data_IF_361800434832
#
_entry.id   IF_361800434832
#
_cell.length_a   1.000
_cell.length_b   1.000
_cell.length_c   1.000
_cell.angle_alpha   90.00
_cell.angle_beta   90.00
_cell.angle_gamma   90.00
#
_symmetry.space_group_name_H-M   'P 1'
#
loop_
_entity.id
_entity.type
_entity.pdbx_description
1 polymer ?
#
# COMPACT_ATOMS: atom_id res chain seq x y z
N UNK A 1 36.90 -19.96 12.10
CA UNK A 1 37.70 -20.03 10.32
C UNK A 1 36.46 -19.96 9.73
N UNK A 2 37.07 -18.48 9.49
CA UNK A 2 36.32 -17.84 7.85
C UNK A 2 36.50 -18.59 6.96
N UNK A 3 35.21 -18.75 6.02
CA UNK A 3 35.24 -19.36 4.76
C UNK A 3 35.04 -18.05 4.19
N UNK A 4 36.45 -17.85 3.03
CA UNK A 4 36.97 -17.20 2.11
C UNK A 4 36.11 -17.39 0.85
N UNK A 5 35.64 -16.68 0.16
CA UNK A 5 34.86 -16.52 -1.24
C UNK A 5 33.07 -16.46 -0.93
N UNK A 6 32.82 -15.33 -1.09
CA UNK A 6 31.11 -15.13 -0.64
C UNK A 6 30.32 -15.54 -1.72
N UNK A 7 30.72 -16.42 -2.40
CA UNK A 7 29.83 -17.69 -3.01
C UNK A 7 28.94 -18.05 -2.26
N UNK A 8 27.54 -17.44 -2.61
CA UNK A 8 25.88 -18.44 -1.74
C UNK A 8 26.29 -19.41 -2.07
N UNK A 9 26.45 -20.46 -0.96
CA UNK A 9 26.03 -22.29 -1.22
C UNK A 9 24.53 -22.16 -2.15
N UNK A 10 25.17 -22.95 -2.84
CA UNK A 10 23.48 -23.53 -3.47
C UNK A 10 22.44 -24.05 -3.00
N UNK A 11 22.78 -25.17 -1.84
CA UNK A 11 22.20 -25.24 -0.50
C UNK A 11 21.42 -24.06 -0.01
N UNK A 12 21.74 -22.89 0.11
CA UNK A 12 21.24 -22.20 0.62
C UNK A 12 19.98 -21.10 0.07
N UNK A 13 20.86 -20.81 -1.42
CA UNK A 13 19.93 -20.60 -2.44
C UNK A 13 18.44 -21.50 -3.09
N UNK A 14 18.74 -22.68 -3.02
CA UNK A 14 17.56 -23.31 -2.90
C UNK A 14 16.78 -23.58 -2.00
N UNK A 15 17.42 -23.68 -0.63
CA UNK A 15 16.72 -23.54 0.59
C UNK A 15 15.31 -21.86 0.77
N UNK A 16 16.04 -20.83 0.20
CA UNK A 16 15.29 -19.69 0.44
C UNK A 16 14.16 -19.61 -1.17
N UNK A 17 14.46 -20.31 -2.07
CA UNK A 17 13.63 -20.50 -3.44
C UNK A 17 12.47 -21.45 -2.77
N UNK A 18 12.72 -22.58 -2.10
CA UNK A 18 11.63 -23.15 -1.74
C UNK A 18 10.57 -22.52 -0.12
N UNK A 19 11.56 -21.97 0.29
CA UNK A 19 10.29 -21.25 1.23
C UNK A 19 9.72 -20.08 1.04
N UNK A 20 10.05 -19.00 0.48
CA UNK A 20 9.15 -18.59 -0.68
C UNK A 20 7.94 -18.82 -1.63
N UNK A 21 8.32 -20.43 -1.92
CA UNK A 21 7.30 -20.71 -2.65
C UNK A 21 6.33 -21.20 -2.02
N UNK A 22 7.04 -21.94 -0.40
CA UNK A 22 5.94 -22.34 0.58
C UNK A 22 5.30 -21.04 1.17
N UNK A 23 5.88 -19.82 1.03
CA UNK A 23 5.55 -18.60 1.38
C UNK A 23 4.16 -18.10 0.77
N UNK A 24 4.99 -18.25 -0.36
CA UNK A 24 3.48 -17.85 -1.90
C UNK A 24 2.34 -18.78 -1.97
N UNK A 25 2.54 -20.22 -1.17
CA UNK A 25 1.17 -21.04 -1.71
C UNK A 25 0.41 -21.03 -0.09
N UNK A 26 1.16 -20.52 1.27
CA UNK A 26 0.82 -20.37 2.03
C UNK A 26 -0.46 -18.88 1.85
N UNK A 27 0.17 -18.14 1.45
CA UNK A 27 -0.84 -16.73 1.28
C UNK A 27 -2.02 -17.02 0.41
N UNK A 28 -1.41 -18.03 -0.53
CA UNK A 28 -2.94 -18.02 -2.19
C UNK A 28 -3.72 -18.90 -1.03
N UNK A 29 -3.42 -19.55 -0.10
CA UNK A 29 -4.53 -20.79 0.57
C UNK A 29 -5.51 -19.32 1.13
N UNK A 30 -4.36 -19.22 2.30
CA UNK A 30 -5.06 -17.82 3.07
C UNK A 30 -6.45 -16.85 2.40
N UNK A 31 -5.85 -16.38 1.34
CA UNK A 31 -6.59 -15.73 -0.13
C UNK A 31 -7.63 -16.29 0.26
N UNK A 32 -7.51 -17.32 -0.39
CA UNK A 32 -8.76 -18.52 -1.28
C UNK A 32 -9.70 -18.43 -0.05
N UNK A 33 -9.38 -19.19 0.96
CA UNK A 33 -9.68 -19.87 2.43
C UNK A 33 -10.62 -18.20 2.74
N UNK A 34 -10.03 -16.81 2.84
CA UNK A 34 -11.12 -15.19 3.36
C UNK A 34 -12.27 -15.31 2.28
N UNK A 35 -12.11 -15.09 0.75
CA UNK A 35 -12.58 -15.27 -0.45
C UNK A 35 -13.93 -16.15 -0.06
N UNK A 36 -13.95 -17.53 -0.11
CA UNK A 36 -14.53 -18.54 0.47
C UNK A 36 -15.33 -18.04 1.39
N UNK A 37 -15.34 -18.20 2.77
CA UNK A 37 -15.96 -17.14 3.70
C UNK A 37 -16.47 -15.85 3.68
N UNK A 38 -15.99 -14.93 2.70
CA UNK A 38 -16.94 -13.61 2.01
C UNK A 38 -18.15 -14.52 1.11
N UNK A 39 -17.62 -15.31 0.78
CA UNK A 39 -18.84 -15.44 -0.48
C UNK A 39 -19.94 -16.91 0.38
N UNK A 40 -19.77 -17.10 1.35
CA UNK A 40 -20.77 -17.86 1.80
C UNK A 40 -21.44 -17.69 2.85
N UNK A 41 -20.73 -16.15 3.46
CA UNK A 41 -21.21 -15.35 3.88
C UNK A 41 -22.37 -14.48 3.09
N UNK A 42 -22.19 -13.62 1.90
CA UNK A 42 -23.17 -13.36 0.88
C UNK A 42 -24.50 -14.21 0.98
N UNK A 43 -24.11 -15.59 0.23
CA UNK A 43 -24.94 -16.42 0.22
C UNK A 43 -25.71 -17.01 0.80
N UNK A 44 -25.65 -17.11 2.50
CA UNK A 44 -26.51 -17.25 3.26
C UNK A 44 -27.41 -16.15 3.92
N UNK A 45 -26.89 -14.88 4.25
CA UNK A 45 -27.21 -13.41 4.44
C UNK A 45 -28.85 -13.30 3.00
N UNK A 46 -28.09 -13.48 1.68
CA UNK A 46 -28.99 -13.22 0.00
C UNK A 46 -29.90 -14.37 -0.22
N UNK A 47 -29.51 -15.54 0.83
CA UNK A 47 -30.37 -16.54 0.02
C UNK A 47 -30.06 -16.86 -1.26
N UNK A 48 -28.57 -17.22 -1.86
CA UNK A 48 -28.07 -17.53 -3.37
C UNK A 48 -27.33 -18.82 -3.25
N UNK A 49 -27.10 -18.76 -3.94
CA UNK A 49 -26.29 -20.29 -4.40
C UNK A 49 -24.93 -19.67 -3.90
N UNK A 50 -23.91 -20.15 -3.78
CA UNK A 50 -22.18 -20.19 -3.54
C UNK A 50 -21.83 -19.31 -4.96
N UNK A 51 -22.06 -19.97 -5.92
CA UNK A 51 -21.42 -19.28 -6.85
C UNK A 51 -22.21 -17.61 -7.83
N UNK A 52 -23.50 -17.65 -7.21
CA UNK A 52 -23.82 -16.69 -7.03
C UNK A 52 -23.52 -15.11 -5.99
N UNK A 53 -22.79 -15.81 -4.56
CA UNK A 53 -22.55 -14.97 -3.98
C UNK A 53 -21.01 -14.48 -4.11
N UNK A 54 -20.41 -15.59 -5.07
CA UNK A 54 -19.27 -14.81 -5.28
C UNK A 54 -19.29 -14.06 -6.50
N UNK A 55 -20.31 -14.26 -7.50
CA UNK A 55 -20.39 -13.08 -8.37
C UNK A 55 -21.17 -11.67 -8.08
N UNK A 56 -21.71 -11.48 -6.72
CA UNK A 56 -21.81 -10.25 -6.38
C UNK A 56 -20.77 -10.15 -5.55
N UNK A 57 -19.57 -10.69 -5.10
CA UNK A 57 -18.37 -10.30 -4.08
C UNK A 57 -17.49 -9.60 -5.33
N UNK A 58 -17.50 -10.05 -6.76
CA UNK A 58 -17.00 -9.85 -7.95
C UNK A 58 -17.37 -8.17 -8.22
N UNK A 59 -18.50 -8.25 -8.29
CA UNK A 59 -19.17 -7.01 -8.75
C UNK A 59 -19.09 -6.01 -7.53
N UNK A 60 -19.00 -6.14 -6.07
CA UNK A 60 -18.41 -5.75 -5.00
C UNK A 60 -17.12 -4.77 -5.66
N UNK A 61 -16.29 -5.95 -5.78
CA UNK A 61 -15.05 -5.82 -5.43
C UNK A 61 -14.47 -4.25 -6.66
N UNK A 62 -15.20 -5.17 -8.17
CA UNK A 62 -15.15 -3.90 -9.28
C UNK A 62 -15.95 -2.51 -8.94
N UNK A 63 -17.03 -2.49 -8.09
CA UNK A 63 -17.60 -1.17 -7.77
C UNK A 63 -16.46 -0.22 -6.62
N UNK A 64 -16.47 -1.25 -6.04
CA UNK A 64 -15.25 -0.52 -4.72
C UNK A 64 -14.05 0.22 -5.38
N UNK A 65 -13.36 -0.51 -6.44
CA UNK A 65 -12.46 -0.69 -7.04
C UNK A 65 -11.48 -1.21 -6.52
N UNK A 66 -11.60 -2.01 -5.74
CA UNK A 66 -10.53 -2.65 -4.92
C UNK A 66 -10.13 -4.30 -4.65
N UNK A 67 -9.22 -4.82 -4.61
CA UNK A 67 -9.03 -6.41 -4.99
C UNK A 67 -9.62 -7.10 -3.90
N UNK A 68 -10.37 -8.18 -5.18
CA UNK A 68 -11.30 -9.31 -4.38
C UNK A 68 -11.08 -9.81 -2.92
N UNK A 69 -9.68 -9.80 -2.67
CA UNK A 69 -9.41 -10.31 -0.71
C UNK A 69 -9.45 -9.50 -0.05
N UNK A 70 -9.33 -7.88 -0.79
CA UNK A 70 -9.22 -7.26 0.52
C UNK A 70 -10.79 -6.85 1.04
N UNK A 71 -11.98 -7.06 0.20
CA UNK A 71 -13.15 -6.89 0.41
C UNK A 71 -13.72 -7.96 0.91
N UNK A 72 -13.16 -9.10 0.47
CA UNK A 72 -13.58 -10.10 1.37
C UNK A 72 -12.86 -10.28 2.96
N UNK A 73 -11.65 -10.04 3.27
CA UNK A 73 -11.25 -9.63 4.38
C UNK A 73 -12.31 -8.47 5.02
N UNK A 74 -12.33 -7.31 4.80
CA UNK A 74 -13.35 -5.94 5.05
C UNK A 74 -14.90 -6.88 5.47
N UNK A 75 -15.64 -7.80 4.78
CA UNK A 75 -16.95 -8.33 4.94
C UNK A 75 -16.93 -9.39 6.01
N UNK A 76 -15.50 -10.01 6.32
CA UNK A 76 -15.67 -11.06 7.45
C UNK A 76 -15.32 -10.43 8.73
N UNK A 77 -14.72 -9.41 8.77
CA UNK A 77 -14.20 -8.56 9.91
C UNK A 77 -15.70 -7.90 10.29
N UNK A 78 -16.31 -7.10 9.23
CA UNK A 78 -17.33 -6.55 9.86
C UNK A 78 -18.56 -7.82 10.29
N UNK A 79 -18.23 -8.67 9.83
CA UNK A 79 -19.48 -9.45 9.78
C UNK A 79 -19.29 -10.29 11.68
N UNK A 80 -17.79 -10.05 11.91
CA UNK A 80 -17.80 -10.48 13.73
C UNK A 80 -17.84 -9.28 14.34
N UNK A 81 -17.73 -8.00 13.92
CA UNK A 81 -18.29 -6.69 14.58
C UNK A 81 -19.90 -6.71 14.80
N UNK A 82 -20.37 -6.71 13.16
CA UNK A 82 -21.71 -5.96 13.33
C UNK A 82 -22.76 -6.56 13.25
N UNK A 83 -22.76 -8.14 12.94
CA UNK A 83 -23.11 -9.60 12.22
C UNK A 83 -22.86 -9.84 11.05
N UNK A 84 -23.83 -11.02 10.64
CA UNK A 84 -23.88 -11.51 9.08
C UNK A 84 -24.49 -10.01 7.77
N UNK A 85 -25.18 -10.01 8.33
CA UNK A 85 -26.63 -9.29 7.80
C UNK A 85 -26.17 -7.65 7.34
N UNK A 86 -25.69 -7.14 8.49
CA UNK A 86 -25.64 -5.46 8.48
C UNK A 86 -24.29 -5.66 7.78
N UNK A 87 -23.36 -6.40 7.89
CA UNK A 87 -21.50 -6.36 7.36
C UNK A 87 -22.33 -6.81 5.45
N UNK A 88 -22.77 -7.59 5.08
CA UNK A 88 -23.48 -7.49 3.87
C UNK A 88 -24.26 -5.98 3.23
N UNK A 89 -24.69 -5.65 3.81
CA UNK A 89 -25.71 -4.25 3.62
C UNK A 89 -24.57 -3.31 3.70
N UNK A 90 -23.77 -2.72 4.66
CA UNK A 90 -22.58 -2.14 4.71
C UNK A 90 -21.49 -2.00 3.54
N UNK A 91 -21.25 -3.11 2.64
CA UNK A 91 -20.56 -3.63 1.76
C UNK A 91 -21.46 -3.23 0.72
N UNK A 92 -22.49 -3.51 0.19
CA UNK A 92 -22.99 -3.48 -0.76
C UNK A 92 -24.12 -2.04 -1.37
N UNK A 93 -24.01 -1.18 -0.11
CA UNK A 93 -24.09 -0.07 -0.20
C UNK A 93 -23.32 0.65 -1.28
N UNK A 94 -24.22 1.45 -2.45
CA UNK A 94 -23.57 1.61 -3.33
C UNK A 94 -22.70 2.83 -2.99
N UNK A 95 -21.13 2.98 -2.72
CA UNK A 95 -20.29 4.01 -2.90
C UNK A 95 -21.28 4.56 -4.16
N UNK A 96 -21.86 6.10 -3.73
CA UNK A 96 -22.12 7.00 -4.31
C UNK A 96 -20.89 6.87 -5.76
N UNK A 97 -21.31 6.36 -7.08
CA UNK A 97 -20.56 6.07 -7.89
C UNK A 97 -19.60 7.53 -7.85
N UNK A 98 -18.56 7.46 -7.33
CA UNK A 98 -17.40 8.42 -7.26
C UNK A 98 -18.08 10.14 -7.31
N UNK A 99 -17.89 10.14 -5.89
CA UNK A 99 -17.67 11.37 -5.88
C UNK A 99 -16.46 12.08 -6.36
N UNK A 100 -16.74 12.12 -7.75
CA UNK A 100 -15.42 12.53 -9.18
C UNK A 100 -14.34 13.12 -7.78
N UNK A 101 -13.36 11.97 -7.17
CA UNK A 101 -11.97 12.46 -6.15
C UNK A 101 -11.66 13.50 -7.43
N UNK A 102 -11.88 15.11 -7.28
CA UNK A 102 -11.48 15.82 -8.25
C UNK A 102 -10.51 15.45 -8.48
N UNK A 103 -10.17 15.22 -10.20
CA UNK A 103 -9.28 14.73 -10.78
C UNK A 103 -7.77 15.24 -10.25
N UNK A 104 -6.95 14.65 -8.92
CA UNK A 104 -6.11 15.72 -8.68
C UNK A 104 -5.05 15.83 -9.41
N UNK A 105 -5.11 17.05 -9.61
CA UNK A 105 -4.12 17.25 -11.36
C UNK A 105 -3.22 17.06 -11.23
N UNK A 106 -1.88 16.48 -11.55
CA UNK A 106 -0.62 16.37 -11.80
C UNK A 106 0.11 17.46 -11.20
N UNK A 107 0.80 17.73 -9.84
CA UNK A 107 1.02 18.98 -9.91
C UNK A 107 1.99 19.11 -10.95
N UNK A 108 2.57 18.86 -11.79
CA UNK A 108 3.64 19.38 -12.97
C UNK A 108 5.04 18.12 -12.29
N UNK A 109 5.75 19.24 -13.61
CA UNK A 109 7.30 18.11 -13.59
C UNK A 109 8.36 18.67 -12.20
N UNK A 110 7.59 20.12 -11.96
CA UNK A 110 8.61 20.86 -11.30
C UNK A 110 8.49 20.15 -9.60
N UNK A 111 7.13 20.00 -9.38
CA UNK A 111 7.32 19.25 -7.84
C UNK A 111 7.43 18.14 -7.94
N UNK A 112 7.40 17.28 -8.97
CA UNK A 112 8.50 15.97 -8.92
C UNK A 112 10.21 15.99 -8.78
N UNK A 113 10.48 17.06 -9.64
CA UNK A 113 12.08 17.24 -9.52
C UNK A 113 12.37 17.59 -8.05
N UNK A 114 11.81 18.47 -7.67
CA UNK A 114 12.19 19.04 -6.09
C UNK A 114 12.33 17.89 -5.15
N UNK A 115 11.08 16.93 -5.39
CA UNK A 115 11.11 15.80 -4.33
C UNK A 115 12.02 14.66 -4.82
N UNK A 116 12.40 14.31 -6.01
CA UNK A 116 13.60 13.93 -6.25
C UNK A 116 14.95 14.66 -5.73
N UNK A 117 15.26 15.93 -5.84
CA UNK A 117 16.26 16.21 -5.21
C UNK A 117 16.68 16.36 -4.21
N UNK A 118 15.10 16.20 -3.02
CA UNK A 118 15.02 16.14 -1.74
C UNK A 118 15.35 14.56 -1.25
N UNK A 119 15.33 13.68 -2.14
CA UNK A 119 15.72 12.15 -2.07
C UNK A 119 17.06 11.95 -2.23
N UNK A 120 17.15 12.44 -3.25
CA UNK A 120 19.51 12.36 -3.48
C UNK A 120 19.80 13.13 -2.16
N UNK A 121 19.40 14.17 -1.26
CA UNK A 121 20.00 15.21 -0.80
C UNK A 121 20.21 14.28 0.72
N UNK A 122 18.80 13.47 0.68
CA UNK A 122 18.61 12.13 2.01
C UNK A 122 19.39 11.19 1.83
N UNK A 123 19.72 10.43 0.91
CA UNK A 123 20.42 9.66 0.74
C UNK A 123 21.83 10.05 0.75
N UNK A 124 22.19 10.87 0.29
CA UNK A 124 24.16 11.80 0.13
C UNK A 124 24.04 11.79 1.90
N UNK A 125 23.18 12.67 2.70
CA UNK A 125 23.47 12.18 4.13
C UNK A 125 23.74 11.17 4.47
N UNK A 126 22.58 10.20 4.28
CA UNK A 126 23.01 8.63 5.15
C UNK A 126 23.75 7.68 4.58
N UNK A 127 24.40 7.96 3.16
CA UNK A 127 25.53 7.62 2.50
C UNK A 127 27.36 7.40 3.82
N UNK A 128 26.97 8.85 4.67
CA UNK A 128 28.15 9.38 4.73
C UNK A 128 28.47 9.34 6.69
N UNK A 129 27.86 7.99 7.12
CA UNK A 129 28.53 7.87 8.36
C UNK A 129 29.45 8.10 9.15
N UNK A 130 30.64 8.21 8.37
CA UNK A 130 32.03 8.59 9.26
C UNK A 130 32.48 10.31 8.19
N UNK A 131 31.54 11.14 7.72
CA UNK A 131 32.10 12.72 7.27
C UNK A 131 32.39 13.24 8.00
N UNK A 132 33.39 13.89 7.56
CA UNK A 132 34.23 15.24 8.35
C UNK A 132 32.79 16.06 8.85
N UNK A 133 33.08 17.04 9.98
CA UNK A 133 32.03 17.61 10.67
C UNK A 133 31.30 18.51 9.98
N UNK A 134 32.19 19.11 9.09
CA UNK A 134 32.08 19.73 7.80
C UNK A 134 30.78 19.61 7.14
N UNK A 135 31.36 19.02 6.13
CA UNK A 135 30.97 17.86 5.04
C UNK A 135 29.09 17.50 5.34
N UNK A 136 29.61 16.55 6.99
CA UNK A 136 27.83 16.38 7.31
C UNK A 136 27.04 17.47 7.72
N UNK A 137 27.61 19.06 8.05
CA UNK A 137 26.79 20.07 7.91
C UNK A 137 26.42 20.80 6.52
N UNK A 138 26.92 20.85 5.84
CA UNK A 138 26.81 20.72 4.58
C UNK A 138 25.50 20.39 3.90
N UNK A 139 25.54 18.54 4.38
CA UNK A 139 24.60 17.59 3.66
C UNK A 139 23.42 18.44 4.19
N UNK A 140 23.04 18.05 5.18
CA UNK A 140 22.41 18.64 6.09
C UNK A 140 21.89 19.61 6.12
N UNK A 141 22.61 21.24 5.52
CA UNK A 141 21.30 22.25 5.12
C UNK A 141 21.58 21.89 3.32
N UNK A 142 21.73 20.90 2.67
CA UNK A 142 21.43 20.48 1.42
C UNK A 142 19.95 20.01 1.47
N UNK A 143 19.92 18.89 2.22
CA UNK A 143 18.79 18.25 3.08
C UNK A 143 17.65 19.24 3.08
N UNK A 144 17.83 20.25 4.23
CA UNK A 144 17.00 21.69 4.60
C UNK A 144 16.39 22.40 3.13
N UNK A 145 17.20 22.78 2.64
CA UNK A 145 17.13 23.46 1.44
C UNK A 145 15.98 22.59 0.21
N UNK A 146 16.51 21.51 0.33
CA UNK A 146 15.42 20.21 -0.91
C UNK A 146 14.47 19.95 -0.45
N UNK A 147 13.90 20.67 1.01
CA UNK A 147 12.95 20.14 1.45
C UNK A 147 11.73 21.72 1.72
N UNK A 148 12.37 22.54 1.90
CA UNK A 148 11.85 23.92 1.52
C UNK A 148 11.30 23.93 -0.07
N UNK A 149 12.29 23.68 -0.84
CA UNK A 149 12.45 23.51 -2.48
C UNK A 149 10.79 22.62 -2.69
N UNK A 150 10.91 21.58 -2.08
CA UNK A 150 9.52 20.76 -2.07
C UNK A 150 8.49 21.31 -1.17
N UNK A 151 8.35 21.85 -0.47
CA UNK A 151 7.53 22.73 -0.20
C UNK A 151 6.45 23.73 -0.90
N UNK A 152 7.68 24.31 -1.06
CA UNK A 152 7.51 25.98 -2.03
C UNK A 152 6.61 25.00 -3.84
N UNK A 153 6.51 24.13 -4.46
CA UNK A 153 6.44 23.73 -4.98
C UNK A 153 5.33 23.01 -5.34
N UNK A 154 4.56 22.69 -3.62
CA UNK A 154 3.19 22.08 -3.60
C UNK A 154 2.48 23.10 -2.80
N UNK A 155 2.92 24.49 -2.53
CA UNK A 155 2.21 25.16 -2.28
C UNK A 155 2.00 26.02 -3.30
N UNK A 156 2.58 26.43 -4.40
CA UNK A 156 2.46 26.81 -5.88
C UNK A 156 1.26 26.36 -6.62
N UNK A 157 1.23 25.04 -6.16
CA UNK A 157 -0.02 23.57 -7.01
C UNK A 157 -1.06 23.87 -6.41
N UNK A 158 -1.10 24.64 -4.91
CA UNK A 158 -2.45 24.48 -3.70
C UNK A 158 -2.23 22.97 -2.76
N UNK A 159 -1.06 22.35 -3.00
CA UNK A 159 -1.38 21.21 -2.70
C UNK A 159 -0.60 20.54 -1.23
N UNK A 160 -0.44 22.00 -0.67
CA UNK A 160 0.16 22.69 0.71
C UNK A 160 -0.39 23.28 1.12
N UNK A 161 -1.22 23.65 2.13
CA UNK A 161 -1.11 24.97 2.90
C UNK A 161 -0.38 25.47 3.84
N UNK A 162 -0.29 26.72 3.14
CA UNK A 162 0.49 27.90 4.19
C UNK A 162 0.95 27.69 5.46
N UNK A 163 0.45 27.30 6.36
CA UNK A 163 0.07 26.64 8.11
C UNK A 163 1.26 26.17 8.37
N UNK A 164 1.88 26.17 8.88
CA UNK A 164 2.88 25.27 10.14
C UNK A 164 2.18 24.95 10.76
N UNK A 165 2.27 23.07 10.64
CA UNK A 165 1.95 22.60 11.86
C UNK A 165 2.64 22.90 13.29
N UNK A 166 1.74 23.67 14.09
CA UNK A 166 1.94 24.44 15.57
C UNK A 166 2.16 22.73 16.66
#
# INVERSE_FOLDING_TARGET
MVGENGQVDPVSVRIAGLEAEVAGLRKALQTRTVIGQATGLIAAVQGLTPQQGFQLLVRMSQHHNVKLHSIAVKLVDLAGELGPRQAVRSVHLPVEPHERVEEVQWPGVDVVEAARQLVAAHEAAHRVDDAPADVRRQLADELTLAGQLLAERLADVGWLDDEPAV
#
